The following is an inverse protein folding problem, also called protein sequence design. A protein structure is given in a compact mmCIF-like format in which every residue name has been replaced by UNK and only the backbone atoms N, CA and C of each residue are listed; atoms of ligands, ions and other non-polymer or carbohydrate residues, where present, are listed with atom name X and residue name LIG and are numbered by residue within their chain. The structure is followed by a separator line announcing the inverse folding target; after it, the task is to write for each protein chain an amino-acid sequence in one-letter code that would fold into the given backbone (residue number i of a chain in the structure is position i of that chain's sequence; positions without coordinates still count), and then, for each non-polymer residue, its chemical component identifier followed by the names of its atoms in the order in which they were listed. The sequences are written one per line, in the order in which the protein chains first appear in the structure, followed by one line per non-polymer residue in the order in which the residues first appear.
data_IF_076165082949
#
_entry.id   IF_076165082949
#
_cell.length_a   1.000
_cell.length_b   1.000
_cell.length_c   1.000
_cell.angle_alpha   90.00
_cell.angle_beta   90.00
_cell.angle_gamma   90.00
#
_symmetry.space_group_name_H-M   'P 1'
#
loop_
_entity.id
_entity.type
_entity.pdbx_description
1 polymer ?
#
# COMPACT_ATOMS: atom_id res chain seq x y z
N UNK A 1 -9.81 2.50 -4.58
CA UNK A 1 -8.59 2.61 -4.90
C UNK A 1 -8.35 2.22 -6.28
N UNK A 2 -8.83 1.49 -6.85
CA UNK A 2 -8.81 1.29 -8.38
C UNK A 2 -9.94 2.81 -9.22
N UNK A 3 -11.01 2.97 -8.50
CA UNK A 3 -11.44 4.16 -9.38
C UNK A 3 -11.01 5.18 -8.65
N UNK A 4 -9.81 5.33 -7.70
CA UNK A 4 -9.03 7.03 -7.75
C UNK A 4 -7.71 6.36 -8.70
N UNK A 5 -7.27 5.65 -9.07
CA UNK A 5 -6.00 5.88 -10.13
C UNK A 5 -7.29 5.67 -11.44
N UNK A 6 -8.29 4.84 -11.41
CA UNK A 6 -8.71 5.86 -12.87
C UNK A 6 -9.27 7.25 -12.49
N UNK A 7 -9.78 8.03 -11.79
CA UNK A 7 -9.91 9.10 -11.65
C UNK A 7 -8.78 10.04 -12.23
N UNK A 8 -7.89 9.88 -11.27
CA UNK A 8 -5.83 10.50 -11.82
C UNK A 8 -5.81 10.42 -13.27
N UNK A 9 -6.46 9.75 -14.17
CA UNK A 9 -6.24 9.62 -15.79
C UNK A 9 -7.45 10.41 -16.36
N UNK A 10 -9.08 10.03 -15.94
CA UNK A 10 -10.22 10.95 -16.39
C UNK A 10 -10.09 12.51 -15.89
N UNK A 11 -9.45 12.78 -14.59
CA UNK A 11 -8.88 13.85 -14.81
C UNK A 11 -7.76 14.86 -15.56
N UNK A 12 -7.50 14.22 -15.36
CA UNK A 12 -6.23 14.84 -16.23
C UNK A 12 -4.96 14.87 -15.23
N UNK A 13 -5.45 14.42 -14.04
CA UNK A 13 -3.67 14.40 -12.61
C UNK A 13 -2.75 13.84 -13.18
N UNK A 14 -2.70 12.88 -13.76
CA UNK A 14 -1.50 12.49 -13.89
C UNK A 14 -0.56 13.68 -14.79
N UNK A 15 -1.84 13.84 -16.12
CA UNK A 15 -0.66 14.50 -17.48
C UNK A 15 -0.32 16.15 -16.79
N UNK A 16 -0.81 16.21 -15.58
CA UNK A 16 -0.62 17.43 -14.61
C UNK A 16 0.52 17.52 -14.01
N UNK A 17 1.24 16.38 -13.49
CA UNK A 17 2.54 15.97 -12.84
C UNK A 17 1.73 14.93 -11.32
N UNK A 18 0.71 14.54 -11.09
CA UNK A 18 0.31 13.58 -9.92
C UNK A 18 0.66 12.08 -10.25
N UNK A 19 1.99 11.88 -9.92
CA UNK A 19 2.28 10.48 -10.39
C UNK A 19 1.89 9.32 -8.97
N UNK A 20 1.83 10.30 -7.91
CA UNK A 20 2.29 8.94 -6.85
C UNK A 20 0.58 9.11 -6.69
N UNK A 21 0.47 7.33 -6.33
CA UNK A 21 -0.95 6.70 -5.56
C UNK A 21 -0.19 6.25 -4.34
N UNK A 22 -0.54 6.98 -3.28
CA UNK A 22 -0.05 6.25 -1.78
C UNK A 22 -1.03 6.06 -0.59
N UNK A 23 -1.28 4.85 -0.98
CA UNK A 23 -1.89 4.38 0.76
C UNK A 23 -1.59 4.15 1.91
N UNK A 24 -1.88 5.40 2.59
CA UNK A 24 -1.82 5.36 4.13
C UNK A 24 -2.01 4.04 4.95
N UNK A 25 -2.12 4.47 6.52
CA UNK A 25 -2.32 3.25 7.51
C UNK A 25 -3.51 2.37 7.51
N UNK A 26 -3.45 1.47 7.80
CA UNK A 26 -4.80 0.46 7.70
C UNK A 26 -4.91 -0.72 6.30
N UNK A 27 -3.70 -0.54 5.43
CA UNK A 27 -3.14 -1.34 4.71
C UNK A 27 -3.29 -2.88 5.14
N UNK A 28 -2.58 -3.23 6.06
CA UNK A 28 -2.33 -4.38 6.44
C UNK A 28 -2.95 -5.40 7.57
N UNK A 29 -3.42 -6.36 7.45
CA UNK A 29 -3.80 -7.33 8.54
C UNK A 29 -2.92 -6.92 9.96
N UNK A 30 -4.06 -6.99 11.06
CA UNK A 30 -3.70 -6.42 12.77
C UNK A 30 -2.58 -7.61 12.61
N UNK A 31 -2.35 -8.35 12.13
CA UNK A 31 -1.69 -10.11 12.38
C UNK A 31 -0.40 -10.27 11.14
N UNK A 32 0.57 -10.70 11.53
CA UNK A 32 2.21 -11.00 10.42
C UNK A 32 1.41 -12.19 10.16
N UNK A 33 2.20 -12.89 8.86
CA UNK A 33 1.94 -14.15 8.76
C UNK A 33 2.94 -15.02 9.54
N UNK A 34 3.06 -16.33 9.04
CA UNK A 34 3.74 -17.24 10.17
C UNK A 34 5.26 -16.98 9.79
N UNK A 35 5.49 -16.30 8.53
CA UNK A 35 6.88 -15.85 8.45
C UNK A 35 7.68 -14.96 9.55
N UNK A 36 6.50 -13.57 9.58
CA UNK A 36 6.82 -13.03 10.62
C UNK A 36 7.04 -11.15 9.59
N UNK A 37 6.25 -11.80 8.06
CA UNK A 37 6.11 -10.31 7.21
C UNK A 37 4.68 -9.79 7.73
N UNK A 38 5.27 -8.65 6.93
CA UNK A 38 3.82 -7.76 6.72
C UNK A 38 2.74 -8.40 5.92
N UNK A 39 1.67 -8.69 5.86
CA UNK A 39 0.81 -8.87 4.67
C UNK A 39 -0.78 -8.01 4.77
N UNK A 40 -1.38 -7.82 3.13
CA UNK A 40 -2.61 -6.53 3.03
C UNK A 40 -3.73 -7.86 3.84
N UNK A 41 -4.50 -6.93 4.25
CA UNK A 41 -6.21 -7.44 4.61
C UNK A 41 -6.64 -8.07 3.65
N UNK A 42 -6.80 -9.24 4.22
CA UNK A 42 -7.53 -9.76 2.91
C UNK A 42 -8.85 -9.74 2.53
N UNK A 43 -9.38 -8.59 3.63
CA UNK A 43 -11.16 -8.70 2.96
C UNK A 43 -11.04 -7.13 2.52
N UNK A 44 -9.97 -5.87 2.89
CA UNK A 44 -9.93 -4.75 2.09
C UNK A 44 -9.25 -5.55 0.63
N UNK A 45 -7.85 -6.42 0.51
CA UNK A 45 -7.53 -6.19 -0.45
C UNK A 45 -7.23 -7.59 -0.88
N UNK A 46 -8.53 -8.38 -1.29
CA UNK A 46 -8.64 -9.86 -1.74
C UNK A 46 -7.42 -10.37 -3.36
N UNK A 47 -7.06 -9.38 -3.87
CA UNK A 47 -5.85 -9.62 -3.82
C UNK A 47 -4.34 -9.27 -4.36
N UNK A 48 -4.25 -8.81 -2.94
CA UNK A 48 -2.77 -8.36 -2.11
C UNK A 48 -2.46 -7.08 -2.48
N UNK A 49 -1.93 -6.97 -2.25
CA UNK A 49 -0.87 -5.55 -2.61
C UNK A 49 -0.03 -5.67 -4.32
N UNK A 50 -0.15 -6.47 -4.71
CA UNK A 50 0.70 -6.94 -6.30
C UNK A 50 -0.11 -6.62 -6.94
N UNK A 51 -1.81 -7.37 -6.77
CA UNK A 51 -2.71 -7.17 -7.83
C UNK A 51 -3.15 -5.29 -7.87
N UNK A 52 -3.00 -4.80 -6.79
CA UNK A 52 -3.53 -3.21 -6.57
C UNK A 52 -2.19 -2.57 -7.46
N UNK A 53 -0.96 -2.65 -6.84
CA UNK A 53 0.08 -1.86 -7.36
C UNK A 53 0.23 -2.78 -9.22
N UNK A 54 0.02 -3.54 -9.35
CA UNK A 54 -0.04 -4.05 -10.81
C UNK A 54 -0.86 -2.67 -11.95
N UNK A 55 -2.36 -3.16 -11.12
CA UNK A 55 -3.35 -2.24 -11.71
C UNK A 55 -2.71 -0.49 -11.90
N UNK A 56 -2.10 -0.13 -11.22
CA UNK A 56 -1.94 1.14 -10.24
C UNK A 56 -0.68 1.44 -11.72
N UNK A 57 -0.36 0.85 -11.65
CA UNK A 57 1.33 0.52 -12.87
C UNK A 57 0.91 0.96 -14.21
N UNK A 58 -0.25 0.07 -14.49
CA UNK A 58 -1.02 -0.20 -15.53
C UNK A 58 -1.12 1.35 -16.40
N UNK A 59 -2.12 2.07 -15.13
CA UNK A 59 -2.55 3.64 -15.65
C UNK A 59 -1.54 5.01 -16.01
N UNK A 60 0.12 4.07 -15.94
CA UNK A 60 1.35 4.99 -15.92
C UNK A 60 1.59 5.80 -14.65
N UNK A 61 0.83 5.27 -13.86
CA UNK A 61 0.70 5.73 -12.51
C UNK A 61 1.90 4.70 -11.09
N UNK A 62 2.94 5.54 -9.98
CA UNK A 62 3.35 5.14 -9.36
C UNK A 62 2.85 4.77 -7.90
N UNK A 63 3.33 3.60 -7.59
CA UNK A 63 2.17 3.21 -6.30
C UNK A 63 3.74 3.62 -4.84
N UNK A 64 3.28 4.08 -3.32
CA UNK A 64 3.27 3.79 -2.70
C UNK A 64 2.17 3.07 -1.45
N UNK A 65 2.94 2.58 -0.31
CA UNK A 65 2.29 2.38 0.60
C UNK A 65 2.67 3.19 2.24
N UNK A 66 2.06 2.68 2.95
CA UNK A 66 2.47 3.06 4.36
C UNK A 66 3.29 1.93 5.43
N UNK A 67 4.65 2.27 5.57
CA UNK A 67 5.01 1.62 7.07
C UNK A 67 4.87 2.57 8.39
N UNK A 68 5.26 2.01 9.55
CA UNK A 68 6.05 2.35 11.05
C UNK A 68 6.97 1.75 11.19
N UNK A 69 8.36 2.59 12.00
CA UNK A 69 10.09 2.30 11.97
C UNK A 69 9.22 2.21 13.54
N UNK A 70 8.14 2.36 14.11
CA UNK A 70 8.04 1.35 16.01
C UNK A 70 7.35 0.46 15.71
N UNK A 71 7.02 0.09 16.77
CA UNK A 71 6.18 -1.64 16.88
C UNK A 71 5.06 -1.66 17.04
N UNK A 72 4.52 -0.47 16.53
CA UNK A 72 3.08 -0.65 16.19
C UNK A 72 2.91 0.71 15.15
N UNK A 73 2.06 0.92 14.23
CA UNK A 73 1.94 2.01 13.75
C UNK A 73 0.94 3.11 14.09
N UNK A 74 0.38 3.84 13.46
CA UNK A 74 -0.16 5.09 14.09
C UNK A 74 -1.72 4.57 14.71
N UNK A 75 -2.60 3.66 13.96
CA UNK A 75 -3.78 3.53 13.80
C UNK A 75 -3.42 1.87 14.65
N UNK A 76 -2.51 1.63 15.28
CA UNK A 76 -2.36 0.44 15.91
C UNK A 76 -1.67 -0.72 14.98
N UNK A 77 -1.93 -1.08 13.84
CA UNK A 77 -1.20 -2.09 13.19
C UNK A 77 0.20 -2.40 13.15
N UNK A 78 0.55 -3.40 13.34
CA UNK A 78 2.04 -3.85 13.17
C UNK A 78 2.88 -3.10 12.04
N UNK A 79 3.90 -2.44 13.66
CA UNK A 79 4.85 -1.61 12.41
C UNK A 79 6.25 -2.66 12.69
N UNK A 80 7.29 -1.73 11.96
CA UNK A 80 8.27 -2.76 11.19
C UNK A 80 9.70 -3.07 12.21
N UNK A 81 9.70 -1.81 13.83
CA UNK A 81 11.07 -2.32 13.96
C UNK A 81 11.23 -3.71 14.34
N UNK A 82 12.64 -3.79 14.09
CA UNK A 82 13.55 -5.03 14.19
C UNK A 82 12.86 -6.28 13.02
N UNK A 83 12.27 -5.78 12.06
CA UNK A 83 11.77 -6.85 11.02
C UNK A 83 12.51 -6.30 9.45
N UNK A 84 13.28 -5.67 9.29
CA UNK A 84 13.98 -5.13 8.14
C UNK A 84 15.17 -6.15 8.39
N UNK A 85 15.14 -6.78 6.56
CA UNK A 85 15.70 -7.36 6.16
C UNK A 85 17.07 -6.88 5.73
N UNK A 86 18.15 -7.28 6.44
CA UNK A 86 19.46 -6.67 6.30
C UNK A 86 20.36 -6.15 7.09
N UNK A 87 19.87 -6.80 8.34
CA UNK A 87 21.25 -6.91 9.35
C UNK A 87 21.06 -7.92 10.24
#
# INVERSE_FOLDING_TARGET
MHDIADAFIELGLRDAGYEYLVLDDGWMAYERDTEGSLIADPEKFPGGMKALAGYVHSKGLKFGFYNCAGTKACAGYPGTQGKYSGT
#
